data_IF_117944325878
#
_entry.id   IF_117944325878
#
_cell.length_a   1.000
_cell.length_b   1.000
_cell.length_c   1.000
_cell.angle_alpha   90.00
_cell.angle_beta   90.00
_cell.angle_gamma   90.00
#
_symmetry.space_group_name_H-M   'P 1'
#
loop_
_entity.id
_entity.type
_entity.pdbx_description
1 polymer ?
#
# COMPACT_ATOMS: atom_id res chain seq x y z
N UNK A 1 20.13 35.60 -2.37
CA UNK A 1 21.01 36.70 -3.29
C UNK A 1 21.35 37.72 -1.85
N UNK A 2 23.03 36.97 -2.02
CA UNK A 2 24.02 37.41 -0.87
C UNK A 2 24.84 38.23 -1.82
N UNK A 3 25.54 39.47 -1.31
CA UNK A 3 26.53 39.97 -1.92
C UNK A 3 27.69 39.91 -1.21
N UNK A 4 28.71 38.86 -1.98
CA UNK A 4 29.98 38.65 -0.78
C UNK A 4 31.12 39.85 -1.57
N UNK A 5 31.50 40.53 -0.42
CA UNK A 5 32.63 41.45 -0.45
C UNK A 5 33.95 41.14 -0.72
N UNK A 6 33.91 41.87 -1.77
CA UNK A 6 35.56 41.82 -2.28
C UNK A 6 36.55 42.92 -1.43
N UNK A 7 37.54 42.00 -1.16
CA UNK A 7 38.60 43.42 -0.42
C UNK A 7 39.68 42.97 -1.43
N UNK A 8 39.15 44.70 -1.70
CA UNK A 8 40.38 45.71 -1.97
C UNK A 8 41.71 45.70 -1.01
N UNK A 9 43.17 45.47 -1.53
CA UNK A 9 43.98 45.70 -0.75
C UNK A 9 44.80 46.69 -0.50
N UNK A 10 45.14 47.55 0.12
CA UNK A 10 45.62 49.12 -0.62
C UNK A 10 47.00 49.16 0.16
N UNK A 11 48.22 48.66 -0.68
CA UNK A 11 49.73 49.30 0.17
C UNK A 11 50.53 49.60 -1.21
N UNK A 12 50.56 50.72 -1.97
CA UNK A 12 52.03 51.59 -2.30
C UNK A 12 52.84 51.58 -1.18
N UNK A 13 54.10 52.00 -1.53
CA UNK A 13 55.45 52.32 -0.84
C UNK A 13 56.40 52.35 -1.76
N UNK A 14 56.63 53.59 -2.10
CA UNK A 14 57.68 54.21 -2.99
C UNK A 14 58.47 54.68 -1.71
N UNK A 15 60.20 54.47 -1.89
CA UNK A 15 60.97 54.73 -1.18
C UNK A 15 61.45 56.25 -2.16
N UNK A 16 61.30 57.78 -1.95
CA UNK A 16 62.17 58.62 -2.36
C UNK A 16 63.50 58.74 -1.64
N UNK A 17 64.69 58.70 -2.87
CA UNK A 17 65.57 59.88 -3.01
C UNK A 17 66.81 60.31 -1.87
N UNK A 18 67.82 59.81 -1.76
CA UNK A 18 68.94 60.59 -1.44
C UNK A 18 69.83 60.56 -2.01
N UNK A 19 70.00 62.21 -3.05
CA UNK A 19 71.26 62.35 -3.56
C UNK A 19 71.52 63.45 -2.40
N UNK A 20 73.00 63.50 -2.25
CA UNK A 20 73.86 64.17 -2.04
C UNK A 20 75.63 64.51 -2.38
N UNK A 21 76.05 65.60 -2.99
CA UNK A 21 77.49 66.01 -3.49
C UNK A 21 78.50 65.38 -2.82
N UNK A 22 79.50 65.53 -4.34
CA UNK A 22 80.55 65.99 -4.40
C UNK A 22 81.81 66.47 -3.81
N UNK A 23 83.06 65.95 -3.74
CA UNK A 23 84.23 66.54 -3.79
C UNK A 23 85.42 65.73 -4.13
N UNK A 24 85.78 65.45 -5.68
CA UNK A 24 87.40 66.73 -5.81
C UNK A 24 88.32 65.93 -5.02
N UNK A 25 89.32 65.40 -5.98
CA UNK A 25 90.72 65.84 -5.73
C UNK A 25 91.27 64.25 -6.39
N UNK A 26 91.72 64.06 -7.59
CA UNK A 26 92.95 63.36 -7.97
C UNK A 26 93.78 62.71 -7.23
N UNK A 27 93.93 61.84 -6.47
CA UNK A 27 94.54 60.81 -5.88
C UNK A 27 94.56 59.22 -6.73
N UNK A 28 95.91 59.46 -7.47
CA UNK A 28 96.42 58.18 -7.84
C UNK A 28 95.79 56.79 -7.11
N UNK A 29 95.39 55.99 -7.99
CA UNK A 29 94.00 54.86 -7.69
C UNK A 29 94.78 53.74 -6.61
N UNK A 30 95.02 53.66 -5.45
CA UNK A 30 95.10 52.38 -4.23
C UNK A 30 94.36 51.20 -4.52
N UNK A 31 94.44 51.04 -5.08
CA UNK A 31 93.91 49.20 -5.54
C UNK A 31 92.54 48.92 -4.34
N UNK A 32 93.27 49.39 -3.28
CA UNK A 32 92.25 48.53 -2.18
C UNK A 32 90.64 49.15 -1.92
N UNK A 33 90.54 50.60 -2.45
CA UNK A 33 89.23 51.35 -2.45
C UNK A 33 88.32 50.73 -3.76
N UNK A 34 88.86 50.57 -4.69
CA UNK A 34 87.93 49.84 -6.02
C UNK A 34 87.95 48.50 -5.39
N UNK A 35 88.61 47.46 -4.86
CA UNK A 35 88.13 46.46 -4.32
C UNK A 35 87.14 46.28 -3.58
N UNK A 36 87.30 47.71 -2.88
CA UNK A 36 85.83 47.91 -1.40
C UNK A 36 84.66 47.97 -2.31
N UNK A 37 84.67 49.24 -2.64
CA UNK A 37 83.62 49.53 -3.61
C UNK A 37 83.10 48.27 -4.34
N UNK A 38 84.05 47.23 -5.41
CA UNK A 38 83.38 46.64 -5.70
C UNK A 38 82.73 45.35 -4.61
N UNK A 39 82.90 44.92 -4.04
CA UNK A 39 82.76 43.97 -3.02
C UNK A 39 81.51 44.70 -2.72
N UNK A 40 81.58 46.15 -2.35
CA UNK A 40 79.67 46.56 -1.60
C UNK A 40 79.17 46.42 -2.80
N UNK A 41 79.30 46.45 -3.52
CA UNK A 41 78.82 46.37 -4.99
C UNK A 41 78.26 44.96 -5.76
N UNK A 42 78.87 44.17 -5.24
CA UNK A 42 79.03 42.46 -5.88
C UNK A 42 77.79 42.01 -4.85
N UNK A 43 77.89 42.35 -3.02
CA UNK A 43 77.38 42.20 -1.83
C UNK A 43 75.56 42.80 -2.44
N UNK A 44 75.81 44.04 -2.80
CA UNK A 44 74.69 44.51 -3.22
C UNK A 44 73.76 43.93 -4.16
N UNK A 45 74.13 43.46 -5.59
CA UNK A 45 74.03 42.69 -6.47
C UNK A 45 73.62 41.43 -6.82
N UNK A 46 74.22 40.67 -5.49
CA UNK A 46 73.83 39.34 -4.94
C UNK A 46 72.39 39.75 -4.28
N UNK A 47 72.20 40.65 -3.13
CA UNK A 47 71.09 40.73 -2.16
C UNK A 47 69.82 41.08 -3.51
N UNK A 48 70.19 42.25 -4.87
CA UNK A 48 69.00 42.19 -5.60
C UNK A 48 68.93 40.85 -6.11
N UNK A 49 69.55 40.17 -6.36
CA UNK A 49 69.84 39.21 -7.28
C UNK A 49 68.54 38.02 -6.28
N UNK A 50 68.87 37.96 -5.00
CA UNK A 50 68.08 37.16 -3.95
C UNK A 50 66.51 37.00 -4.12
N UNK A 51 66.14 38.72 -4.06
CA UNK A 51 65.19 40.03 -3.89
C UNK A 51 64.82 39.47 -5.33
N UNK A 52 64.69 39.58 -6.00
CA UNK A 52 64.13 39.47 -8.13
C UNK A 52 63.75 37.62 -7.60
N UNK A 53 64.33 36.68 -7.07
CA UNK A 53 64.06 35.43 -7.29
C UNK A 53 63.06 35.36 -6.37
N UNK A 54 63.08 35.86 -5.03
CA UNK A 54 62.20 36.08 -4.41
C UNK A 54 60.50 36.70 -4.90
N UNK A 55 60.64 37.39 -5.69
CA UNK A 55 59.51 37.94 -6.23
C UNK A 55 59.13 37.30 -7.34
N UNK A 56 60.28 36.77 -8.16
CA UNK A 56 59.79 35.79 -9.74
C UNK A 56 59.21 34.91 -9.20
N UNK A 57 59.69 33.95 -7.69
CA UNK A 57 58.93 32.41 -6.98
C UNK A 57 57.24 32.94 -6.50
N UNK A 58 57.43 34.44 -5.80
CA UNK A 58 55.95 34.68 -5.49
C UNK A 58 55.11 34.85 -6.68
N UNK A 59 55.48 35.77 -7.66
CA UNK A 59 54.51 35.97 -8.81
C UNK A 59 54.32 34.13 -9.72
N UNK A 60 54.88 33.59 -10.04
CA UNK A 60 54.97 32.09 -10.44
C UNK A 60 54.47 31.37 -9.55
N UNK A 61 53.84 32.01 -8.24
CA UNK A 61 52.88 30.86 -7.27
C UNK A 61 51.37 31.55 -7.42
N UNK A 62 51.61 32.70 -7.75
CA UNK A 62 50.01 33.90 -7.62
C UNK A 62 49.85 33.77 -8.88
N UNK A 63 50.36 33.41 -9.91
CA UNK A 63 49.95 32.99 -11.55
C UNK A 63 49.73 31.72 -11.65
N UNK A 64 50.42 30.99 -10.68
CA UNK A 64 49.64 29.14 -10.95
C UNK A 64 48.39 29.24 -9.77
N UNK A 65 48.19 29.87 -8.69
CA UNK A 65 47.08 30.11 -8.08
C UNK A 65 46.20 30.61 -8.88
N UNK A 66 46.36 31.79 -9.49
CA UNK A 66 45.08 32.35 -10.48
C UNK A 66 44.60 31.43 -11.83
N UNK A 67 45.89 30.69 -12.33
CA UNK A 67 45.13 29.94 -13.58
C UNK A 67 44.41 28.77 -12.72
N UNK A 68 44.93 28.20 -11.83
CA UNK A 68 44.04 26.79 -10.83
C UNK A 68 42.35 27.45 -10.39
N UNK A 69 42.16 28.68 -10.31
CA UNK A 69 41.33 29.54 -9.78
C UNK A 69 40.35 29.69 -11.28
N UNK A 70 41.36 30.02 -12.22
CA UNK A 70 40.32 30.15 -13.57
C UNK A 70 40.09 28.88 -13.96
N UNK A 71 40.71 27.45 -13.80
CA UNK A 71 40.03 26.21 -14.33
C UNK A 71 39.03 26.08 -13.34
N UNK A 72 38.29 25.84 -12.07
CA UNK A 72 37.72 25.36 -10.91
C UNK A 72 36.57 26.82 -11.57
N UNK A 73 36.58 28.14 -11.82
CA UNK A 73 35.62 29.00 -12.38
C UNK A 73 34.87 28.15 -14.06
N UNK A 74 35.71 27.92 -14.47
CA UNK A 74 35.48 27.31 -15.76
C UNK A 74 34.71 26.23 -15.83
N UNK A 75 34.85 25.22 -15.05
CA UNK A 75 34.66 23.67 -14.26
C UNK A 75 32.92 24.28 -14.06
N UNK A 76 33.17 24.74 -12.74
CA UNK A 76 31.71 25.35 -11.95
C UNK A 76 30.62 26.08 -13.34
N UNK A 77 31.33 27.11 -13.82
CA UNK A 77 30.31 27.11 -15.25
C UNK A 77 29.46 26.44 -16.37
N UNK A 78 30.24 25.57 -16.69
CA UNK A 78 30.08 24.46 -17.25
C UNK A 78 29.35 23.76 -16.55
N UNK A 79 29.48 23.25 -15.67
CA UNK A 79 28.49 22.37 -14.36
C UNK A 79 27.12 22.88 -14.64
N UNK A 80 26.91 24.50 -13.94
CA UNK A 80 26.20 25.44 -13.77
C UNK A 80 25.36 24.97 -15.21
N UNK A 81 25.75 25.28 -16.41
CA UNK A 81 25.44 25.17 -17.71
C UNK A 81 24.39 23.85 -18.11
N UNK A 82 25.50 22.56 -17.77
CA UNK A 82 25.19 21.53 -17.51
C UNK A 82 23.70 21.22 -17.19
N UNK A 83 23.61 21.58 -15.72
CA UNK A 83 22.62 21.57 -14.52
C UNK A 83 21.13 22.38 -15.38
N UNK A 84 21.57 23.51 -15.54
CA UNK A 84 20.49 24.27 -15.84
C UNK A 84 19.75 23.42 -17.45
N UNK A 85 20.62 23.03 -18.41
CA UNK A 85 20.33 22.18 -19.00
C UNK A 85 18.89 20.82 -18.92
N UNK A 86 19.59 20.47 -17.98
CA UNK A 86 19.06 19.10 -17.47
C UNK A 86 17.86 19.58 -16.60
N UNK A 87 17.78 20.60 -16.09
CA UNK A 87 16.80 21.27 -15.16
C UNK A 87 15.45 21.89 -16.41
N UNK A 88 16.09 22.53 -17.33
CA UNK A 88 14.91 22.86 -18.52
C UNK A 88 14.30 21.99 -19.39
N UNK A 89 15.42 20.52 -19.46
CA UNK A 89 14.63 19.15 -20.05
C UNK A 89 13.42 18.90 -19.27
N UNK A 90 13.80 18.86 -17.59
CA UNK A 90 12.49 18.08 -16.83
C UNK A 90 11.43 18.91 -16.83
N UNK A 91 11.82 20.16 -17.20
CA UNK A 91 10.95 20.77 -16.47
C UNK A 91 9.92 20.88 -18.17
N UNK A 92 10.11 21.06 -19.26
CA UNK A 92 9.77 20.69 -20.52
C UNK A 92 9.58 19.82 -20.80
N UNK A 93 10.14 18.19 -20.48
CA UNK A 93 9.39 16.90 -20.97
C UNK A 93 8.90 15.95 -19.55
N UNK A 94 9.82 16.18 -18.32
CA UNK A 94 9.47 15.36 -17.68
C UNK A 94 7.51 15.75 -16.65
N UNK A 95 7.84 17.15 -16.43
CA UNK A 95 6.52 17.72 -15.72
C UNK A 95 5.28 17.82 -16.59
N UNK A 96 5.47 17.52 -18.00
CA UNK A 96 3.98 17.58 -18.59
C UNK A 96 3.38 17.01 -18.97
N UNK A 97 4.57 15.24 -19.26
CA UNK A 97 5.04 14.00 -18.89
C UNK A 97 3.70 13.30 -18.00
N UNK A 98 4.47 13.79 -16.90
CA UNK A 98 3.92 12.78 -15.36
C UNK A 98 2.60 13.84 -15.04
N UNK A 99 2.32 15.04 -15.63
CA UNK A 99 0.97 15.33 -16.01
C UNK A 99 0.09 14.92 -16.67
N UNK A 100 0.22 14.63 -17.67
CA UNK A 100 -0.51 13.57 -18.62
C UNK A 100 -0.78 12.28 -18.03
N UNK A 101 0.15 11.40 -17.53
CA UNK A 101 -0.24 10.36 -16.51
C UNK A 101 -1.06 10.54 -15.20
N UNK A 102 -1.00 11.41 -14.40
CA UNK A 102 -1.89 11.00 -13.56
C UNK A 102 -3.19 11.86 -14.19
N UNK A 103 -3.23 12.15 -15.14
CA UNK A 103 -4.31 12.80 -15.81
C UNK A 103 -5.15 11.94 -16.15
N UNK A 104 -4.58 10.57 -17.07
CA UNK A 104 -4.96 9.45 -17.39
C UNK A 104 -5.34 8.65 -15.95
N UNK A 105 -4.43 8.70 -15.07
CA UNK A 105 -4.85 7.50 -13.98
C UNK A 105 -6.05 8.04 -13.46
N UNK A 106 -6.13 9.36 -13.00
CA UNK A 106 -7.10 9.95 -12.76
C UNK A 106 -8.55 9.89 -13.58
N UNK A 107 -8.94 9.36 -14.83
CA UNK A 107 -9.66 9.03 -15.94
C UNK A 107 -10.42 7.69 -16.11
N UNK A 108 -9.17 7.28 -15.13
CA UNK A 108 -9.17 5.36 -15.33
C UNK A 108 -9.85 5.09 -13.63
N UNK A 109 -9.64 5.98 -12.93
CA UNK A 109 -10.06 5.76 -11.54
C UNK A 109 -11.43 6.07 -11.40
N UNK A 110 -11.61 7.29 -12.43
CA UNK A 110 -13.17 7.66 -12.55
C UNK A 110 -14.02 6.83 -12.64
N UNK A 111 -13.15 6.18 -13.91
CA UNK A 111 -14.51 5.47 -14.52
C UNK A 111 -14.33 3.81 -13.91
N UNK A 112 -13.49 3.44 -13.11
CA UNK A 112 -13.49 2.08 -12.16
C UNK A 112 -14.46 2.83 -11.07
N UNK A 113 -14.96 4.02 -10.62
CA UNK A 113 -15.43 4.49 -9.58
C UNK A 113 -17.25 4.45 -10.30
N UNK A 114 -17.15 4.58 -11.45
CA UNK A 114 -18.58 4.37 -12.07
C UNK A 114 -18.88 3.16 -12.85
N UNK A 115 -17.93 2.46 -12.53
CA UNK A 115 -18.51 0.67 -12.75
C UNK A 115 -18.60 -0.03 -11.38
N UNK A 116 -17.71 0.52 -10.16
CA UNK A 116 -18.09 -0.33 -9.14
C UNK A 116 -19.27 -0.41 -8.45
N UNK A 117 -20.21 0.28 -8.77
CA UNK A 117 -21.47 0.39 -8.07
C UNK A 117 -22.61 -0.55 -9.27
N UNK A 118 -21.89 -0.60 -10.71
CA UNK A 118 -22.56 -1.56 -11.28
C UNK A 118 -22.36 -3.16 -11.25
N UNK A 119 -20.68 -3.33 -11.24
CA UNK A 119 -20.59 -4.26 -10.11
C UNK A 119 -21.38 -5.03 -8.85
N UNK A 120 -21.12 -4.24 -7.80
CA UNK A 120 -21.75 -4.29 -7.24
C UNK A 120 -23.17 -4.90 -7.19
N UNK A 121 -24.21 -4.39 -7.85
CA UNK A 121 -25.71 -4.53 -8.16
C UNK A 121 -25.53 -6.04 -8.88
N UNK A 122 -24.78 -6.42 -9.75
CA UNK A 122 -24.18 -7.56 -10.46
C UNK A 122 -24.00 -8.91 -9.45
N UNK A 123 -23.65 -8.25 -8.20
CA UNK A 123 -23.18 -9.36 -7.46
C UNK A 123 -24.39 -9.55 -6.05
N UNK A 124 -24.73 -8.52 -6.20
CA UNK A 124 -26.22 -8.73 -5.16
C UNK A 124 -27.37 -9.62 -5.67
N UNK A 125 -27.14 -9.23 -7.41
CA UNK A 125 -28.44 -9.99 -7.71
C UNK A 125 -27.93 -11.72 -7.81
N UNK A 126 -26.75 -11.56 -8.27
CA UNK A 126 -25.66 -13.29 -8.03
C UNK A 126 -26.12 -13.76 -6.62
N UNK A 127 -25.98 -13.30 -5.69
CA UNK A 127 -26.06 -13.78 -4.27
C UNK A 127 -27.65 -13.91 -4.01
N UNK A 128 -28.84 -13.25 -4.55
CA UNK A 128 -29.77 -13.33 -4.51
C UNK A 128 -30.51 -14.28 -4.79
N UNK A 129 -30.08 -14.87 -6.50
CA UNK A 129 -30.17 -16.03 -7.08
C UNK A 129 -29.59 -17.17 -6.25
N UNK A 130 -28.50 -17.08 -5.83
CA UNK A 130 -27.79 -18.26 -5.08
C UNK A 130 -28.45 -18.35 -3.85
N UNK A 131 -29.36 -17.49 -3.07
CA UNK A 131 -29.92 -17.76 -2.11
C UNK A 131 -31.65 -18.50 -2.39
N UNK A 132 -31.90 -18.51 -3.28
CA UNK A 132 -33.28 -18.59 -3.81
C UNK A 132 -32.89 -20.12 -4.35
N UNK A 133 -31.85 -20.78 -5.00
CA UNK A 133 -31.25 -22.10 -5.52
C UNK A 133 -30.91 -22.38 -3.88
N UNK A 134 -30.26 -21.92 -2.74
CA UNK A 134 -30.37 -22.55 -1.94
C UNK A 134 -31.40 -22.93 -1.29
N UNK A 135 -32.52 -21.86 -0.67
CA UNK A 135 -33.53 -22.42 0.21
C UNK A 135 -34.72 -23.31 -0.79
N UNK A 136 -34.57 -23.70 -2.52
CA UNK A 136 -34.97 -24.53 -2.95
C UNK A 136 -34.45 -25.78 -2.91
N UNK A 137 -33.26 -25.82 -2.90
CA UNK A 137 -32.35 -27.17 -2.85
C UNK A 137 -33.06 -27.45 -1.08
N UNK A 138 -33.05 -27.10 -0.16
CA UNK A 138 -33.55 -26.87 1.27
C UNK A 138 -34.75 -27.88 1.33
N UNK A 139 -36.07 -26.91 0.28
CA UNK A 139 -37.04 -27.62 0.55
C UNK A 139 -37.31 -29.09 -0.38
N UNK A 140 -36.22 -29.09 -1.00
CA UNK A 140 -36.24 -30.03 -2.17
C UNK A 140 -35.70 -31.90 -1.12
N UNK A 141 -34.46 -31.02 -0.64
CA UNK A 141 -33.52 -32.02 0.70
C UNK A 141 -35.03 -32.62 1.86
N UNK A 142 -35.53 -31.40 2.25
CA UNK A 142 -36.80 -31.52 3.08
C UNK A 142 -37.92 -32.40 2.99
N UNK A 143 -38.12 -32.36 1.38
CA UNK A 143 -39.20 -33.07 0.71
C UNK A 143 -38.70 -34.50 0.59
N UNK A 144 -37.76 -34.92 -0.09
CA UNK A 144 -36.94 -35.97 0.16
C UNK A 144 -36.87 -36.86 1.65
N UNK A 145 -36.37 -36.49 2.72
CA UNK A 145 -36.29 -36.77 3.58
C UNK A 145 -37.28 -37.44 4.31
N UNK A 146 -38.48 -36.76 4.11
CA UNK A 146 -39.63 -36.98 4.11
C UNK A 146 -40.38 -37.66 3.21
N UNK A 147 -39.80 -38.34 2.02
CA UNK A 147 -40.08 -38.98 1.11
C UNK A 147 -39.86 -40.19 1.70
N UNK A 148 -38.74 -40.44 1.99
CA UNK A 148 -37.48 -41.50 2.64
C UNK A 148 -37.62 -42.04 3.94
N UNK A 149 -38.94 -41.10 5.08
CA UNK A 149 -39.33 -42.11 6.24
C UNK A 149 -40.30 -43.19 5.75
N UNK A 150 -40.20 -44.14 7.09
CA UNK A 150 -40.19 -45.91 6.87
C UNK A 150 -42.06 -45.55 7.01
N UNK A 151 -42.71 -45.63 5.99
CA UNK A 151 -44.41 -46.02 5.82
C UNK A 151 -45.20 -46.01 7.49
N UNK A 152 -44.80 -46.86 8.53
CA UNK A 152 -45.24 -46.88 9.77
C UNK A 152 -44.96 -45.28 10.60
N UNK A 153 -43.48 -45.10 10.66
CA UNK A 153 -43.24 -43.56 11.33
C UNK A 153 -43.94 -42.48 10.41
N UNK A 154 -44.84 -42.37 9.15
CA UNK A 154 -45.46 -41.38 8.27
C UNK A 154 -46.71 -41.75 8.59
N UNK A 155 -47.58 -42.89 8.93
CA UNK A 155 -48.39 -42.65 8.98
C UNK A 155 -48.69 -42.49 10.96
N UNK A 156 -47.81 -42.66 11.70
CA UNK A 156 -48.04 -41.87 13.02
C UNK A 156 -47.62 -40.88 12.98
N UNK A 157 -47.07 -40.05 12.42
CA UNK A 157 -46.94 -38.44 11.82
C UNK A 157 -47.85 -37.85 11.43
N UNK A 158 -48.75 -38.37 10.45
CA UNK A 158 -49.97 -38.06 9.88
C UNK A 158 -51.12 -38.35 10.93
N UNK A 159 -51.64 -39.03 11.70
CA UNK A 159 -52.52 -39.26 12.86
C UNK A 159 -51.88 -38.20 14.08
N UNK A 160 -51.02 -38.05 14.63
CA UNK A 160 -50.65 -37.08 15.62
C UNK A 160 -50.06 -36.02 15.58
N UNK A 161 -49.58 -35.70 14.23
CA UNK A 161 -49.02 -34.18 13.62
C UNK A 161 -49.76 -33.67 12.59
N UNK A 162 -50.04 -32.09 13.19
CA UNK A 162 -51.02 -31.51 12.07
C UNK A 162 -49.81 -30.70 11.47
N UNK A 163 -48.91 -30.74 11.05
CA UNK A 163 -47.85 -29.93 10.39
C UNK A 163 -47.31 -31.02 8.90
N UNK A 164 -47.63 -32.04 9.04
CA UNK A 164 -47.48 -32.86 7.80
C UNK A 164 -47.57 -31.97 6.57
N UNK A 165 -46.73 -32.01 5.51
CA UNK A 165 -47.10 -31.54 4.35
C UNK A 165 -47.46 -32.64 3.36
N UNK A 166 -48.82 -32.77 3.30
CA UNK A 166 -49.41 -33.84 2.67
C UNK A 166 -50.92 -32.93 2.26
N UNK A 167 -51.89 -33.08 1.32
CA UNK A 167 -52.74 -32.41 1.27
C UNK A 167 -53.62 -32.61 2.03
N UNK A 168 -54.48 -31.49 2.57
CA UNK A 168 -55.68 -31.55 3.63
C UNK A 168 -56.79 -32.73 3.53
N UNK A 169 -56.51 -33.26 2.18
CA UNK A 169 -58.13 -33.68 2.24
C UNK A 169 -57.41 -35.35 2.37
N UNK A 170 -55.80 -35.92 1.76
CA UNK A 170 -55.60 -36.91 2.57
C UNK A 170 -55.52 -36.77 3.92
N UNK A 171 -55.27 -36.00 4.47
CA UNK A 171 -55.41 -36.06 6.14
C UNK A 171 -56.80 -36.23 6.79
N UNK A 172 -57.65 -35.74 6.23
CA UNK A 172 -59.29 -35.78 6.51
C UNK A 172 -59.23 -37.54 6.20
N UNK A 173 -59.22 -38.34 5.70
CA UNK A 173 -59.10 -39.34 4.89
C UNK A 173 -58.79 -40.37 5.57
N UNK A 174 -57.35 -39.79 5.69
CA UNK A 174 -56.73 -41.21 6.95
C UNK A 174 -57.21 -40.95 8.01
N UNK A 175 -57.37 -40.00 9.23
CA UNK A 175 -58.30 -39.70 9.93
C UNK A 175 -59.42 -40.34 10.36
N UNK A 176 -60.50 -40.35 9.24
CA UNK A 176 -61.11 -40.71 8.62
C UNK A 176 -61.66 -42.36 9.02
N UNK A 177 -60.41 -42.92 8.02
CA UNK A 177 -60.58 -44.45 8.23
C UNK A 177 -60.09 -44.77 9.48
N UNK A 178 -59.10 -44.07 10.09
CA UNK A 178 -58.69 -44.28 11.94
C UNK A 178 -59.55 -44.60 12.35
N UNK A 179 -60.79 -43.44 12.58
CA UNK A 179 -61.82 -43.56 13.31
C UNK A 179 -62.99 -44.48 13.35
N UNK A 180 -63.13 -45.29 11.58
CA UNK A 180 -64.24 -46.15 11.48
C UNK A 180 -63.64 -47.47 11.86
N UNK A 181 -61.91 -47.26 11.73
CA UNK A 181 -61.60 -48.94 12.26
C UNK A 181 -61.51 -49.11 13.97
N UNK A 182 -61.53 -47.68 14.60
CA UNK A 182 -61.52 -47.43 15.97
C UNK A 182 -63.27 -47.95 16.29
N UNK A 183 -64.08 -47.33 16.00
CA UNK A 183 -65.44 -47.31 16.15
C UNK A 183 -66.04 -48.86 15.30
N UNK A 184 -65.30 -49.81 14.55
CA UNK A 184 -65.34 -51.37 14.01
C UNK A 184 -64.80 -52.10 15.11
N UNK A 185 -63.42 -51.71 15.82
CA UNK A 185 -63.21 -52.69 17.27
C UNK A 185 -63.82 -52.19 18.45
N UNK A 186 -64.18 -50.83 18.68
CA UNK A 186 -65.15 -50.39 19.89
C UNK A 186 -66.22 -51.71 19.61
N UNK A 187 -67.24 -52.19 18.15
CA UNK A 187 -68.33 -52.91 18.00
C UNK A 187 -68.43 -53.91 18.38
N UNK A 188 -67.14 -54.67 17.92
CA UNK A 188 -66.60 -55.94 17.97
C UNK A 188 -66.58 -56.25 19.15
N UNK A 189 -65.25 -55.42 20.09
CA UNK A 189 -65.56 -55.91 21.61
C UNK A 189 -66.61 -55.58 22.36
N UNK A 190 -67.38 -54.55 21.80
CA UNK A 190 -69.00 -54.50 22.58
C UNK A 190 -70.10 -56.52 22.58
N UNK A 191 -69.96 -56.60 21.20
CA UNK A 191 -70.24 -57.90 20.68
C UNK A 191 -69.86 -59.24 22.03
N UNK A 192 -68.43 -58.94 21.55
CA UNK A 192 -67.76 -60.23 22.25
C UNK A 192 -67.88 -59.73 23.79
N UNK A 193 -68.03 -58.60 24.66
CA UNK A 193 -68.45 -58.66 26.10
C UNK A 193 -70.21 -58.99 26.18
N UNK A 194 -71.15 -58.38 25.32
CA UNK A 194 -72.23 -58.89 25.50
C UNK A 194 -72.44 -60.46 25.18
N UNK A 195 -71.60 -61.01 24.51
CA UNK A 195 -71.69 -62.72 24.09
C UNK A 195 -71.03 -63.05 25.66
N UNK A 196 -69.84 -62.78 26.50
CA UNK A 196 -69.60 -63.41 27.47
C UNK A 196 -70.01 -62.70 28.38
N UNK A 197 -71.10 -62.06 29.01
CA UNK A 197 -72.09 -61.67 29.68
C UNK A 197 -73.29 -62.63 29.55
N UNK A 198 -73.67 -63.05 28.36
CA UNK A 198 -74.69 -63.80 28.09
C UNK A 198 -74.30 -65.49 28.21
N UNK A 199 -73.01 -65.58 28.44
CA UNK A 199 -72.38 -67.18 28.39
C UNK A 199 -72.25 -67.25 30.47
N UNK A 200 -71.88 -65.91 30.75
CA UNK A 200 -71.78 -66.19 32.22
C UNK A 200 -72.82 -66.44 32.90
N UNK A 201 -74.13 -65.86 32.84
CA UNK A 201 -75.22 -65.75 33.14
C UNK A 201 -75.80 -67.18 32.79
N UNK A 202 -75.79 -68.05 31.60
CA UNK A 202 -76.00 -69.08 31.59
C UNK A 202 -75.47 -70.09 32.55
N UNK A 203 -74.38 -69.78 32.49
CA UNK A 203 -73.30 -70.79 33.44
C UNK A 203 -73.65 -70.77 35.19
N UNK A 204 -74.32 -69.69 35.33
CA UNK A 204 -74.86 -69.29 36.64
C UNK A 204 -76.20 -70.02 36.81
N UNK A 205 -77.26 -70.27 35.55
CA UNK A 205 -78.61 -70.83 35.99
C UNK A 205 -77.94 -72.64 35.73
N UNK A 206 -76.85 -73.06 35.44
CA UNK A 206 -76.27 -74.09 35.21
C UNK A 206 -75.64 -74.69 36.71
N UNK A 207 -75.02 -73.75 37.03
CA UNK A 207 -74.33 -74.10 38.77
C UNK A 207 -75.62 -74.30 39.83
N UNK A 208 -76.83 -73.76 40.05
CA UNK A 208 -77.57 -73.57 40.83
C UNK A 208 -78.11 -75.17 40.65
N UNK A 209 -78.34 -76.15 39.24
CA UNK A 209 -79.01 -77.15 39.23
C UNK A 209 -78.25 -78.30 39.79
N UNK A 210 -77.11 -77.55 40.35
CA UNK A 210 -76.11 -79.24 40.21
C UNK A 210 -76.18 -79.34 41.80
N UNK A 211 -76.60 -78.06 42.68
CA UNK A 211 -76.40 -78.20 43.91
C UNK A 211 -77.54 -78.62 45.07
N UNK A 212 -78.64 -79.03 43.87
CA UNK A 212 -80.02 -79.83 44.37
C UNK A 212 -79.73 -81.33 44.49
#
# INVERSE_FOLDING_TARGET
>A
MDYLAVPTDERATTPTASIDSAETISSIPSTSGLDAALAAASQRALSYEMQIKDLEGKLAEDLSNSRAIDNLLREVVQGLQQTQKRSSTALTSTVPYIDRTLQEDLETLHDLGNALPEIGMQVKHIRQVYDHGRDKAQELVDSLEWLNTPIPLRLRTIIFTSNAPVSARWKVLIRFLFTLAFLMCMWIAWITLRGAVRAHRQRLVWGERLMS
#
